data_IF_342504338496
#
_entry.id   IF_342504338496
#
_cell.length_a   1.000
_cell.length_b   1.000
_cell.length_c   1.000
_cell.angle_alpha   90.00
_cell.angle_beta   90.00
_cell.angle_gamma   90.00
#
_symmetry.space_group_name_H-M   'P 1'
#
loop_
_entity.id
_entity.type
_entity.pdbx_description
1 polymer ?
#
# COMPACT_ATOMS: atom_id res chain seq x y z
N UNK A 1 21.95 -12.67 -1.45
CA UNK A 1 21.95 -11.17 -1.31
C UNK A 1 20.48 -11.46 -0.40
N UNK A 2 20.79 -10.61 0.97
CA UNK A 2 19.37 -10.92 1.79
C UNK A 2 18.50 -9.04 1.51
N UNK A 3 17.51 -9.88 1.45
CA UNK A 3 16.50 -8.34 0.72
C UNK A 3 16.48 -7.53 1.58
N UNK A 4 16.31 -6.27 1.45
CA UNK A 4 16.39 -4.87 2.50
C UNK A 4 15.37 -3.98 1.86
N UNK A 5 14.79 -3.84 3.59
CA UNK A 5 13.71 -2.61 3.45
C UNK A 5 14.05 -1.42 2.45
N UNK A 6 15.16 -1.16 2.41
CA UNK A 6 15.21 -0.42 1.86
C UNK A 6 15.32 -0.52 0.49
N UNK A 7 14.53 -1.24 -0.47
CA UNK A 7 14.71 -1.72 -2.02
C UNK A 7 12.79 -1.22 -1.40
N UNK A 8 12.32 -1.25 -0.99
CA UNK A 8 11.12 -1.24 -0.79
C UNK A 8 10.21 0.17 -0.38
N UNK A 9 11.22 0.92 0.05
CA UNK A 9 10.73 2.33 0.77
C UNK A 9 11.59 3.27 -0.19
N UNK A 10 10.61 4.43 0.03
CA UNK A 10 10.84 5.81 -0.82
C UNK A 10 12.38 6.26 -0.10
N UNK A 11 12.08 6.34 1.00
CA UNK A 11 12.87 6.95 1.74
C UNK A 11 14.39 6.46 1.41
N UNK A 12 14.80 4.92 1.09
CA UNK A 12 15.80 4.07 0.73
C UNK A 12 16.17 3.94 2.34
N UNK A 13 15.64 3.51 3.26
CA UNK A 13 15.56 3.18 4.31
C UNK A 13 15.87 2.32 5.28
N UNK A 14 15.95 1.11 5.62
CA UNK A 14 15.80 -0.21 6.34
C UNK A 14 16.21 -1.21 5.75
N UNK A 15 16.60 -2.05 7.65
CA UNK A 15 17.83 -3.46 6.76
C UNK A 15 17.15 -4.59 6.54
N UNK A 16 17.51 -5.97 6.84
CA UNK A 16 17.08 -6.61 6.28
C UNK A 16 15.92 -7.66 6.54
N UNK A 17 15.25 -8.01 5.72
CA UNK A 17 13.93 -8.73 6.10
C UNK A 17 14.11 -9.73 6.53
N UNK A 18 13.25 -10.93 7.29
CA UNK A 18 13.42 -11.95 8.11
C UNK A 18 13.14 -12.96 6.88
N UNK A 19 11.29 -12.56 6.60
CA UNK A 19 10.23 -13.35 5.92
C UNK A 19 9.92 -12.19 4.67
N UNK A 20 9.99 -12.56 3.31
CA UNK A 20 8.72 -11.63 3.14
C UNK A 20 7.81 -12.90 2.06
N UNK A 21 6.44 -12.42 2.27
CA UNK A 21 5.44 -12.70 1.14
C UNK A 21 4.55 -11.44 0.63
N UNK A 22 4.94 -11.90 -0.82
CA UNK A 22 4.06 -10.80 -1.72
C UNK A 22 2.49 -11.23 -2.03
N UNK A 23 1.36 -10.48 -1.59
CA UNK A 23 0.22 -10.59 -1.73
C UNK A 23 -0.56 -9.92 -2.83
N UNK A 24 -1.05 -10.82 -3.92
CA UNK A 24 -1.69 -10.64 -5.02
C UNK A 24 -2.75 -10.47 -5.10
N UNK A 25 -3.54 -11.17 -4.05
CA UNK A 25 -5.17 -11.21 -4.03
C UNK A 25 -4.78 -10.77 -2.51
N UNK A 26 -6.75 -10.49 -2.12
CA UNK A 26 -7.43 -10.52 -1.01
C UNK A 26 -7.09 -11.61 -0.28
N UNK A 27 -7.14 -13.21 -0.77
CA UNK A 27 -6.94 -13.88 -0.03
C UNK A 27 -5.96 -14.50 0.20
N UNK A 28 -5.10 -14.26 -0.27
CA UNK A 28 -3.25 -14.46 0.10
C UNK A 28 -3.00 -13.00 0.71
N UNK A 29 -3.39 -12.11 0.96
CA UNK A 29 -3.21 -10.79 2.02
C UNK A 29 -3.74 -11.55 3.24
N UNK A 30 -4.56 -12.29 3.61
CA UNK A 30 -5.98 -12.28 4.63
C UNK A 30 -4.89 -13.91 4.98
N UNK A 31 -4.41 -14.80 4.11
CA UNK A 31 -4.15 -16.14 4.35
C UNK A 31 -2.76 -15.49 5.14
N UNK A 32 -2.06 -14.68 4.16
CA UNK A 32 -0.52 -14.10 4.87
C UNK A 32 -0.71 -13.82 6.69
N UNK A 33 -1.44 -13.05 6.87
CA UNK A 33 -1.89 -12.42 7.90
C UNK A 33 -2.22 -13.23 9.29
N UNK A 34 -3.14 -14.92 8.99
CA UNK A 34 -3.59 -15.42 9.69
C UNK A 34 -2.37 -16.23 10.01
N UNK A 35 -1.24 -16.55 8.97
CA UNK A 35 -0.57 -17.86 9.43
C UNK A 35 0.78 -17.03 10.26
N UNK A 36 1.03 -15.57 10.23
CA UNK A 36 1.70 -15.07 11.20
C UNK A 36 1.10 -15.14 12.66
N UNK A 37 -0.52 -14.77 12.58
CA UNK A 37 -1.02 -14.92 13.66
C UNK A 37 -0.43 -16.07 14.68
N UNK A 38 -1.14 -17.08 14.12
CA UNK A 38 -0.98 -18.56 14.31
C UNK A 38 0.28 -18.78 14.32
N UNK A 39 1.51 -18.33 14.10
CA UNK A 39 2.39 -19.05 14.03
C UNK A 39 3.24 -18.05 15.17
N UNK A 40 2.71 -16.93 15.71
CA UNK A 40 3.01 -16.04 17.05
C UNK A 40 4.52 -15.06 16.30
N UNK A 41 4.34 -14.72 15.22
CA UNK A 41 5.33 -13.98 14.36
C UNK A 41 4.71 -12.89 14.15
N UNK A 42 6.33 -11.94 14.11
CA UNK A 42 5.79 -10.57 14.11
C UNK A 42 5.49 -10.11 12.93
N UNK A 43 4.46 -9.88 11.99
CA UNK A 43 4.10 -8.93 11.20
C UNK A 43 4.15 -7.74 11.00
N UNK A 44 4.68 -7.44 9.62
CA UNK A 44 4.56 -5.54 8.81
C UNK A 44 3.59 -5.89 7.94
N UNK A 45 2.89 -5.51 7.58
CA UNK A 45 1.87 -5.01 6.51
C UNK A 45 2.69 -3.77 5.62
N UNK A 46 2.99 -4.64 4.51
CA UNK A 46 3.71 -3.26 3.45
C UNK A 46 2.94 -2.49 2.20
N UNK A 47 3.13 -1.79 2.00
CA UNK A 47 2.72 -1.31 0.44
C UNK A 47 3.21 -0.37 -0.21
N UNK A 48 2.97 0.29 -0.90
CA UNK A 48 4.26 1.65 -1.36
C UNK A 48 5.21 2.05 -0.91
N UNK A 49 5.76 1.61 0.71
CA UNK A 49 6.65 2.37 1.72
C UNK A 49 6.68 3.59 1.55
N UNK A 50 5.65 4.33 1.01
CA UNK A 50 5.96 6.01 0.92
C UNK A 50 6.00 6.49 2.02
N UNK A 51 5.41 6.17 3.26
CA UNK A 51 5.40 6.75 4.65
C UNK A 51 5.56 6.24 5.83
N UNK A 52 6.77 5.42 5.43
CA UNK A 52 7.30 4.23 7.21
C UNK A 52 8.98 4.74 6.78
N UNK A 53 9.41 5.04 8.14
CA UNK A 53 10.92 4.95 8.62
C UNK A 53 11.35 3.40 8.99
N UNK A 54 12.35 2.72 8.61
CA UNK A 54 12.93 1.55 8.98
C UNK A 54 13.74 1.58 9.43
N UNK A 55 14.18 0.91 11.06
CA UNK A 55 15.72 1.16 11.11
C UNK A 55 16.33 0.01 10.22
N UNK A 56 17.81 0.38 10.78
CA UNK A 56 19.03 -0.45 9.94
C UNK A 56 18.87 -1.90 10.50
N UNK A 57 18.72 -2.10 11.57
CA UNK A 57 18.36 -3.48 12.05
C UNK A 57 16.99 -4.22 11.20
N UNK A 58 16.62 -3.49 10.34
CA UNK A 58 15.53 -4.70 9.59
C UNK A 58 14.37 -4.51 10.11
N UNK A 59 13.71 -5.93 9.91
CA UNK A 59 12.26 -6.63 10.37
C UNK A 59 12.59 -7.95 10.52
N UNK A 60 12.80 -8.58 11.67
CA UNK A 60 13.09 -9.75 12.00
C UNK A 60 11.86 -10.81 11.72
N UNK A 61 10.83 -10.36 11.52
CA UNK A 61 9.06 -11.17 11.41
C UNK A 61 9.33 -11.11 9.83
N UNK A 62 8.40 -11.27 9.52
CA UNK A 62 7.27 -11.87 8.28
C UNK A 62 7.12 -10.09 7.96
N UNK A 63 7.22 -9.94 6.44
CA UNK A 63 6.73 -8.90 5.92
C UNK A 63 5.69 -9.03 4.79
N UNK A 64 4.72 -8.71 5.11
CA UNK A 64 3.24 -8.78 3.57
C UNK A 64 3.34 -7.80 2.95
N UNK A 65 4.14 -7.77 1.65
CA UNK A 65 3.95 -6.95 0.67
C UNK A 65 2.51 -6.78 -0.07
N UNK A 66 1.86 -6.09 0.45
CA UNK A 66 0.64 -5.54 -0.37
C UNK A 66 0.66 -5.16 -2.13
N UNK A 67 0.16 -6.48 -2.82
CA UNK A 67 0.75 -6.11 -4.49
C UNK A 67 -0.62 -6.46 -5.18
N UNK A 68 -2.06 -6.44 -4.68
CA UNK A 68 -3.50 -7.06 -5.06
C UNK A 68 -3.55 -5.52 -6.04
N UNK A 69 -4.01 -5.76 -7.50
CA UNK A 69 -4.19 -4.93 -7.99
C UNK A 69 -5.67 -4.79 -8.90
N UNK A 70 -6.65 -4.02 -9.43
CA UNK A 70 -7.87 -4.08 -9.83
C UNK A 70 -8.54 -2.88 -9.40
N UNK A 71 -9.57 -2.47 -10.52
CA UNK A 71 -10.26 -1.37 -10.09
C UNK A 71 -11.23 -2.15 -10.73
N UNK A 72 -12.72 -2.02 -10.23
CA UNK A 72 -14.12 -2.53 -10.31
C UNK A 72 -14.97 -0.78 -10.36
N UNK A 73 -15.81 -0.63 -11.15
CA UNK A 73 -16.38 0.59 -11.76
C UNK A 73 -18.24 0.15 -11.36
N UNK A 74 -18.58 0.97 -10.78
CA UNK A 74 -20.08 1.00 -10.81
C UNK A 74 -20.76 2.37 -11.32
N UNK A 75 -21.25 2.56 -12.22
CA UNK A 75 -21.23 4.51 -12.54
C UNK A 75 -20.23 5.27 -12.22
N UNK A 76 -20.07 6.03 -10.86
CA UNK A 76 -19.42 6.76 -10.06
C UNK A 76 -18.45 6.20 -9.16
N UNK A 77 -19.35 4.98 -8.79
CA UNK A 77 -18.13 4.31 -8.04
C UNK A 77 -17.10 3.39 -8.07
N UNK A 78 -16.36 3.22 -7.37
CA UNK A 78 -14.92 2.40 -7.51
C UNK A 78 -14.87 1.96 -6.77
N UNK A 79 -14.66 0.56 -6.80
CA UNK A 79 -14.13 -0.41 -5.85
C UNK A 79 -12.69 -0.94 -5.96
N UNK A 80 -11.53 -0.75 -5.32
CA UNK A 80 -10.23 -0.77 -5.82
C UNK A 80 -9.20 -1.55 -4.95
N UNK A 81 -8.56 -2.19 -5.38
CA UNK A 81 -7.78 -3.39 -4.78
C UNK A 81 -6.98 -2.54 -4.18
N UNK A 82 -6.37 -2.91 -2.54
CA UNK A 82 -5.01 -1.97 -2.15
C UNK A 82 -3.90 -1.66 -2.25
N UNK A 83 -3.56 -2.66 -3.40
CA UNK A 83 -2.26 -2.70 -3.99
C UNK A 83 -1.95 -1.34 -5.34
N UNK A 84 -3.33 -1.10 -5.32
CA UNK A 84 -3.39 0.03 -6.49
C UNK A 84 -2.81 1.37 -6.79
N UNK A 85 -1.64 1.46 -7.48
CA UNK A 85 -0.55 3.08 -7.31
C UNK A 85 -2.10 3.80 -7.19
N UNK A 86 -1.66 4.58 -5.87
CA UNK A 86 -2.71 6.10 -5.86
C UNK A 86 -2.71 6.97 -7.37
N UNK A 87 -1.66 7.64 -7.36
CA UNK A 87 -1.65 8.61 -8.36
C UNK A 87 -2.24 8.19 -9.93
N UNK A 88 -1.30 6.99 -10.40
CA UNK A 88 -2.39 6.37 -11.74
C UNK A 88 -3.57 6.05 -11.77
N UNK A 89 -4.22 5.85 -10.45
CA UNK A 89 -5.92 5.82 -10.02
C UNK A 89 -6.13 7.33 -10.03
N UNK A 90 -5.79 7.84 -9.70
CA UNK A 90 -6.30 9.22 -9.49
C UNK A 90 -6.47 9.83 -11.09
N UNK A 91 -5.05 9.74 -11.68
CA UNK A 91 -4.81 10.24 -12.94
C UNK A 91 -6.08 9.53 -14.07
N UNK A 92 -6.55 8.28 -14.04
CA UNK A 92 -7.48 7.61 -14.79
C UNK A 92 -8.66 8.09 -14.44
N UNK A 93 -9.15 8.52 -12.95
CA UNK A 93 -10.56 8.94 -12.65
C UNK A 93 -10.21 10.50 -13.75
N UNK A 94 -9.57 11.23 -13.19
CA UNK A 94 -9.74 12.15 -13.80
C UNK A 94 -10.16 12.33 -15.49
N UNK A 95 -9.50 11.30 -16.05
CA UNK A 95 -9.57 11.24 -17.38
C UNK A 95 -10.81 10.43 -17.68
N UNK A 96 -11.40 10.16 -16.91
CA UNK A 96 -12.76 9.03 -17.05
C UNK A 96 -13.89 9.80 -16.36
N UNK A 97 -13.56 11.42 -16.47
CA UNK A 97 -14.51 12.35 -16.16
C UNK A 97 -14.97 12.66 -14.45
N UNK A 98 -14.22 11.94 -13.86
CA UNK A 98 -14.53 11.53 -12.30
C UNK A 98 -14.13 12.66 -11.25
N UNK A 99 -14.70 13.72 -11.16
CA UNK A 99 -14.40 14.79 -10.13
C UNK A 99 -14.46 14.38 -9.01
N UNK A 100 -13.55 15.16 -8.05
CA UNK A 100 -13.35 14.92 -6.91
C UNK A 100 -12.04 14.31 -6.23
N UNK A 101 -11.16 14.24 -7.49
CA UNK A 101 -9.49 13.07 -6.98
C UNK A 101 -8.60 13.92 -7.16
N UNK A 102 -8.83 15.15 -8.34
CA UNK A 102 -7.48 15.82 -8.73
C UNK A 102 -6.45 16.56 -7.99
N UNK A 103 -7.26 17.09 -6.84
CA UNK A 103 -6.79 17.26 -5.54
C UNK A 103 -5.67 16.36 -5.16
N UNK A 104 -5.78 15.19 -4.99
CA UNK A 104 -4.89 14.09 -5.02
C UNK A 104 -3.58 13.46 -5.55
N UNK A 105 -3.77 14.05 -6.41
CA UNK A 105 -2.59 13.76 -7.81
C UNK A 105 -1.65 13.92 -7.47
N UNK A 106 -0.26 13.46 -7.43
CA UNK A 106 1.46 13.17 -7.14
C UNK A 106 1.48 12.53 -6.11
N UNK A 107 0.46 12.22 -4.73
CA UNK A 107 0.52 11.84 -3.66
C UNK A 107 1.36 10.00 -4.06
N UNK A 108 2.59 10.07 -4.01
CA UNK A 108 3.03 8.18 -3.60
C UNK A 108 2.06 7.31 -3.15
N UNK A 109 2.44 6.27 -3.04
CA UNK A 109 1.73 4.80 -2.34
C UNK A 109 0.87 4.30 -3.23
N UNK A 110 0.01 3.67 -2.08
CA UNK A 110 -0.90 2.21 -2.92
C UNK A 110 -2.34 3.33 -2.05
N UNK A 111 -3.26 2.42 -2.93
CA UNK A 111 -4.51 3.24 -2.72
C UNK A 111 -5.43 2.53 -1.27
N UNK A 112 -4.74 1.08 -0.84
CA UNK A 112 -5.22 0.75 0.26
C UNK A 112 -4.74 1.43 1.75
N UNK A 113 -3.65 2.45 1.44
CA UNK A 113 -2.94 3.05 2.59
C UNK A 113 -3.70 4.36 2.40
N UNK A 114 -4.05 5.10 1.66
CA UNK A 114 -5.09 6.36 1.97
C UNK A 114 -6.00 6.97 2.82
N UNK A 115 -6.61 5.64 3.20
CA UNK A 115 -7.60 5.81 4.69
C UNK A 115 -6.94 5.84 5.95
N UNK A 116 -5.56 4.65 6.05
CA UNK A 116 -5.01 4.56 7.42
C UNK A 116 -4.56 5.95 8.04
N UNK A 117 -4.20 7.16 6.81
CA UNK A 117 -4.02 8.86 7.69
C UNK A 117 -4.85 9.60 7.05
N UNK A 118 -6.10 9.16 6.35
CA UNK A 118 -7.19 10.53 5.93
C UNK A 118 -5.87 10.95 4.72
N UNK A 119 -5.33 10.24 3.96
CA UNK A 119 -4.11 11.26 2.88
C UNK A 119 -5.37 12.48 2.23
N UNK A 120 -4.29 13.53 2.45
CA UNK A 120 -5.25 14.79 1.83
C UNK A 120 -4.10 15.68 1.26
N UNK A 121 -4.36 16.29 0.04
CA UNK A 121 -3.54 17.45 -0.48
C UNK A 121 -4.44 18.72 -1.04
N UNK A 122 -3.84 19.83 -1.33
CA UNK A 122 -4.63 20.92 -1.72
C UNK A 122 -5.86 21.50 -1.23
N UNK A 123 -6.39 21.22 -0.03
CA UNK A 123 -7.64 21.46 0.48
C UNK A 123 -8.95 20.27 0.53
N UNK A 124 -8.52 18.77 0.11
CA UNK A 124 -8.99 18.21 -0.07
C UNK A 124 -8.20 16.72 1.01
N UNK A 125 -9.43 15.75 1.19
CA UNK A 125 -9.08 14.89 2.24
C UNK A 125 -9.75 13.74 1.44
N UNK A 126 -9.15 12.12 1.11
CA UNK A 126 -10.01 11.16 0.69
C UNK A 126 -11.39 10.58 1.87
N UNK A 127 -11.09 11.59 2.90
CA UNK A 127 -12.60 11.78 3.36
C UNK A 127 -13.99 12.18 2.76
N UNK A 128 -13.62 13.44 1.95
CA UNK A 128 -14.35 14.11 1.45
C UNK A 128 -15.65 13.24 0.20
#
# INVERSE_FOLDING_TARGET
>A
MTLQLAELTTLKLGGPVGRLVKAHTEAELVEAVRNADSAGEKLLVLAGGSNVVVADAGWPGTVVLVASHGVKRAGSRLSVQAGEPWDPLVAATVADGLAGFECLSGIPGSTGATPIQNVGAYGQEVSD
#
